data_IF_834464929849
#
_entry.id   IF_834464929849
#
_cell.length_a   1.000
_cell.length_b   1.000
_cell.length_c   1.000
_cell.angle_alpha   90.00
_cell.angle_beta   90.00
_cell.angle_gamma   90.00
#
_symmetry.space_group_name_H-M   'P 1'
#
loop_
_entity.id
_entity.type
_entity.pdbx_description
1 polymer ?
#
# COMPACT_ATOMS: atom_id res chain seq x y z
N UNK A 1 16.04 5.06 33.82
CA UNK A 1 14.37 5.56 33.45
C UNK A 1 13.85 5.09 32.58
N UNK A 2 12.81 4.13 33.01
CA UNK A 2 12.17 2.87 31.85
C UNK A 2 11.82 3.43 31.00
N UNK A 3 11.28 2.89 29.94
CA UNK A 3 10.47 3.41 28.70
C UNK A 3 8.78 3.83 29.26
N UNK A 4 8.46 2.98 30.40
CA UNK A 4 7.35 2.83 30.84
C UNK A 4 7.09 3.71 32.07
N UNK A 5 8.18 4.72 32.01
CA UNK A 5 8.52 5.39 33.24
C UNK A 5 7.82 6.69 32.25
N UNK A 6 8.81 6.98 31.60
CA UNK A 6 8.57 8.07 30.40
C UNK A 6 6.90 8.47 30.15
N UNK A 7 6.77 6.99 29.48
CA UNK A 7 5.00 7.19 28.85
C UNK A 7 4.46 7.46 29.65
N UNK A 8 4.06 7.65 31.09
CA UNK A 8 3.18 8.21 32.48
C UNK A 8 3.73 9.37 32.49
N UNK A 9 4.82 9.90 32.50
CA UNK A 9 5.44 11.17 32.70
C UNK A 9 5.08 12.17 31.67
N UNK A 10 4.77 11.29 30.63
CA UNK A 10 4.37 13.02 29.23
C UNK A 10 2.99 13.37 29.37
N UNK A 11 2.90 14.03 29.54
CA UNK A 11 1.53 15.51 29.41
C UNK A 11 0.67 15.52 27.86
N UNK A 12 -0.38 15.91 27.88
CA UNK A 12 -1.14 16.10 26.58
C UNK A 12 -0.13 17.48 26.10
N UNK A 13 -0.09 18.19 26.86
CA UNK A 13 0.52 19.54 26.43
C UNK A 13 2.20 19.95 26.42
N UNK A 14 2.64 18.68 26.37
CA UNK A 14 4.08 18.66 26.24
C UNK A 14 4.64 18.88 24.41
N UNK A 15 5.15 19.92 24.48
CA UNK A 15 5.94 20.13 23.41
C UNK A 15 6.57 18.92 23.02
N UNK A 16 6.30 18.41 21.43
CA UNK A 16 6.65 17.27 21.08
C UNK A 16 7.53 17.57 19.63
N UNK A 17 9.07 16.73 20.07
CA UNK A 17 9.48 17.24 18.47
C UNK A 17 9.73 16.22 17.43
N UNK A 18 9.30 16.50 16.03
CA UNK A 18 9.78 15.81 15.02
C UNK A 18 10.65 14.96 14.63
N UNK A 19 10.95 13.99 14.76
CA UNK A 19 13.04 13.92 14.21
C UNK A 19 12.48 12.77 12.54
N UNK A 20 13.05 13.81 11.87
CA UNK A 20 13.41 12.91 10.76
C UNK A 20 14.50 12.35 10.84
N UNK A 21 14.93 10.86 10.27
CA UNK A 21 15.94 10.41 9.68
C UNK A 21 16.92 11.18 8.68
N UNK A 22 17.66 11.56 8.78
CA UNK A 22 18.93 12.07 7.56
C UNK A 22 19.46 10.66 7.08
N UNK A 23 19.18 10.94 5.51
CA UNK A 23 20.20 9.38 4.51
C UNK A 23 19.11 7.95 5.39
N UNK A 24 17.70 7.84 5.26
CA UNK A 24 17.21 7.08 5.20
C UNK A 24 17.58 6.07 4.09
N UNK A 25 18.06 4.64 4.42
CA UNK A 25 17.90 3.53 3.58
C UNK A 25 16.71 3.33 3.07
N UNK A 26 16.27 3.34 1.67
CA UNK A 26 14.99 3.03 0.71
C UNK A 26 14.28 1.62 1.64
N UNK A 27 12.91 1.99 1.71
CA UNK A 27 12.40 0.41 1.82
C UNK A 27 12.89 -0.31 0.84
N UNK A 28 12.96 -1.46 0.84
CA UNK A 28 12.84 -2.74 -0.09
C UNK A 28 11.16 -3.02 -0.58
N UNK A 29 11.07 -3.40 -1.40
CA UNK A 29 10.05 -3.13 -2.07
C UNK A 29 9.07 -4.50 -1.28
N UNK A 30 7.88 -4.40 -0.64
CA UNK A 30 7.19 -5.30 -0.27
C UNK A 30 6.71 -6.40 -0.92
N UNK A 31 6.74 -6.40 -1.72
CA UNK A 31 6.10 -7.05 -3.13
C UNK A 31 7.13 -7.85 -3.94
N UNK A 32 8.10 -8.66 -2.72
CA UNK A 32 9.22 -9.38 -3.62
C UNK A 32 8.61 -10.91 -4.25
N UNK A 33 7.64 -11.40 -4.07
CA UNK A 33 7.20 -12.57 -4.12
C UNK A 33 6.14 -12.41 -5.14
N UNK A 34 5.66 -12.30 -6.34
CA UNK A 34 5.16 -12.62 -7.47
C UNK A 34 4.77 -13.70 -8.05
N UNK A 35 3.61 -14.60 -8.27
CA UNK A 35 2.76 -12.99 -9.11
C UNK A 35 1.59 -13.04 -7.85
N UNK A 36 1.59 -11.44 -7.69
CA UNK A 36 0.49 -11.48 -6.99
C UNK A 36 -1.24 -11.25 -7.48
N UNK A 37 -2.69 -11.12 -6.42
CA UNK A 37 -3.69 -11.36 -7.02
C UNK A 37 -4.15 -10.26 -6.58
N UNK A 38 -5.55 -9.32 -7.24
CA UNK A 38 -6.13 -8.33 -6.45
C UNK A 38 -7.25 -8.04 -7.40
N UNK A 39 -8.19 -7.61 -6.60
CA UNK A 39 -9.71 -7.28 -7.21
C UNK A 39 -9.65 -5.29 -7.21
N UNK A 40 -10.32 -5.04 -7.83
CA UNK A 40 -10.59 -3.39 -8.01
C UNK A 40 -12.10 -2.86 -8.03
N UNK A 41 -12.18 -1.82 -7.57
CA UNK A 41 -14.01 -1.25 -7.96
C UNK A 41 -13.46 0.45 -8.93
N UNK A 42 -14.32 0.63 -9.64
CA UNK A 42 -14.32 1.78 -10.11
C UNK A 42 -15.62 2.64 -9.59
N UNK A 43 -16.07 2.38 -8.90
CA UNK A 43 -17.64 2.70 -8.24
C UNK A 43 -18.86 2.23 -9.32
N UNK A 44 -19.01 0.91 -9.97
CA UNK A 44 -19.77 0.29 -10.56
C UNK A 44 -19.79 -0.85 -10.25
N UNK A 45 -19.15 -1.13 -9.24
CA UNK A 45 -18.80 -2.90 -8.40
C UNK A 45 -17.43 -3.35 -8.14
N UNK A 46 -17.20 -4.44 -7.51
CA UNK A 46 -16.86 -5.09 -7.47
C UNK A 46 -16.18 -5.68 -8.28
N UNK A 47 -14.64 -5.46 -8.99
CA UNK A 47 -14.70 -6.49 -10.57
C UNK A 47 -13.51 -7.49 -9.95
N UNK A 48 -14.56 -8.78 -9.60
CA UNK A 48 -14.03 -10.19 -8.73
C UNK A 48 -13.21 -11.04 -10.15
N UNK A 49 -14.20 -11.01 -10.89
CA UNK A 49 -14.07 -12.42 -12.52
C UNK A 49 -14.07 -11.21 -13.53
N UNK A 50 -12.88 -11.80 -14.77
CA UNK A 50 -11.60 -12.65 -13.64
C UNK A 50 -10.70 -11.69 -13.17
N UNK A 51 -10.17 -12.23 -12.35
CA UNK A 51 -9.00 -11.41 -11.00
C UNK A 51 -7.61 -11.03 -11.89
N UNK A 52 -7.62 -9.74 -11.41
CA UNK A 52 -6.44 -9.38 -12.08
C UNK A 52 -5.01 -9.26 -11.61
N UNK A 53 -3.84 -9.14 -12.14
CA UNK A 53 -2.39 -9.32 -11.39
C UNK A 53 -2.05 -8.06 -11.01
N UNK A 54 -1.17 -8.64 -10.19
CA UNK A 54 0.19 -7.54 -10.04
C UNK A 54 1.70 -8.37 -10.29
N UNK A 55 2.79 -7.83 -10.78
CA UNK A 55 4.14 -8.37 -10.94
C UNK A 55 4.87 -7.51 -9.58
N UNK A 56 5.82 -8.50 -9.38
CA UNK A 56 6.91 -7.40 -8.14
C UNK A 56 6.96 -6.39 -8.61
N UNK A 57 7.98 -5.67 -7.96
CA UNK A 57 8.47 -4.26 -8.04
C UNK A 57 9.42 -4.35 -9.22
N UNK A 58 8.87 -3.84 -10.14
CA UNK A 58 9.83 -3.46 -11.64
C UNK A 58 11.09 -2.43 -11.45
N UNK A 59 11.23 -1.70 -9.88
CA UNK A 59 12.15 -0.40 -9.35
C UNK A 59 11.67 -0.32 -8.09
N UNK A 60 12.47 -0.51 -7.08
CA UNK A 60 12.26 -0.30 -5.54
C UNK A 60 10.92 0.00 -4.72
N UNK A 61 10.38 0.98 -5.90
CA UNK A 61 9.20 2.10 -5.41
C UNK A 61 7.90 2.19 -6.45
N UNK A 62 8.48 0.66 -7.77
CA UNK A 62 7.60 0.84 -8.81
C UNK A 62 6.70 -0.77 -8.64
N UNK A 63 5.34 -0.44 -8.99
CA UNK A 63 4.28 -1.95 -8.99
C UNK A 63 3.85 -1.89 -10.39
N UNK A 64 4.06 -3.25 -10.73
CA UNK A 64 2.98 -3.05 -11.67
C UNK A 64 1.54 -3.72 -11.87
N UNK A 65 0.47 -3.36 -12.46
CA UNK A 65 -0.65 -3.30 -12.23
C UNK A 65 -1.62 -3.73 -13.47
N UNK A 66 -2.10 -5.24 -13.46
CA UNK A 66 -2.18 -5.64 -14.67
C UNK A 66 -4.13 -5.63 -14.42
N UNK A 67 -5.00 -4.80 -14.80
CA UNK A 67 -6.50 -4.64 -14.26
C UNK A 67 -7.00 -6.07 -15.83
N UNK A 68 -7.51 -6.66 -15.75
CA UNK A 68 -8.64 -7.67 -16.33
C UNK A 68 -9.99 -6.52 -16.35
N UNK A 69 -10.46 -6.77 -17.43
CA UNK A 69 -11.94 -6.40 -17.36
C UNK A 69 -12.97 -7.15 -17.09
N UNK A 70 -13.84 -7.00 -16.12
CA UNK A 70 -14.93 -7.92 -15.77
C UNK A 70 -16.05 -7.45 -16.86
N UNK A 71 -16.74 -9.26 -17.72
CA UNK A 71 -18.12 -8.60 -18.49
C UNK A 71 -19.08 -8.29 -17.40
N UNK A 72 -19.01 -8.56 -16.12
CA UNK A 72 -20.42 -8.06 -15.36
C UNK A 72 -20.44 -6.92 -14.25
N UNK A 73 -19.57 -5.95 -14.90
CA UNK A 73 -18.89 -4.51 -14.51
C UNK A 73 -19.27 -3.52 -15.57
N UNK A 74 -20.45 -2.97 -15.42
CA UNK A 74 -20.41 -1.93 -16.95
C UNK A 74 -19.25 -0.94 -16.92
N UNK A 75 -18.68 -0.62 -17.32
CA UNK A 75 -17.52 0.35 -17.92
C UNK A 75 -16.18 -0.02 -17.34
N UNK A 76 -16.33 -1.52 -16.83
CA UNK A 76 -14.68 -2.08 -17.16
C UNK A 76 -13.94 -2.33 -18.44
N UNK A 77 -14.90 -2.57 -19.33
CA UNK A 77 -14.42 -2.95 -20.54
C UNK A 77 -13.77 -1.86 -21.60
N UNK A 78 -12.30 -1.88 -21.97
CA UNK A 78 -11.70 -0.87 -22.61
C UNK A 78 -12.59 -0.68 -23.92
N UNK A 79 -12.86 0.19 -24.32
CA UNK A 79 -13.13 1.24 -25.79
C UNK A 79 -12.52 1.56 -26.77
#
# INVERSE_FOLDING_TARGET
>A
MKLEEMCQAMTTDDSLFTMFRLNPTPIPCPFANPPFTFTYNRGTGECTQPVSHAEGCTDESKLLLKYQACPDVTTTESS
#
